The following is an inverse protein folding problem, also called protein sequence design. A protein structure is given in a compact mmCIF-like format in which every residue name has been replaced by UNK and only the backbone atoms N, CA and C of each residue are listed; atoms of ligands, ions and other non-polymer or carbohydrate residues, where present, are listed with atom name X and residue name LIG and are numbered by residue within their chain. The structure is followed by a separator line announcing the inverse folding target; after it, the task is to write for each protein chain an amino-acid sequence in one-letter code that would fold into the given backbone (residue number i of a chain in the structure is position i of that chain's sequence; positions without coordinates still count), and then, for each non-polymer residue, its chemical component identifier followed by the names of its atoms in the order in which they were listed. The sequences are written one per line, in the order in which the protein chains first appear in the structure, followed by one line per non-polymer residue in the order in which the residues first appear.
data_IF_877248642138
#
_entry.id   IF_877248642138
#
_cell.length_a   1.000
_cell.length_b   1.000
_cell.length_c   1.000
_cell.angle_alpha   90.00
_cell.angle_beta   90.00
_cell.angle_gamma   90.00
#
_symmetry.space_group_name_H-M   'P 1'
#
loop_
_entity.id
_entity.type
_entity.pdbx_description
1 polymer ?
#
# COMPACT_ATOMS: atom_id res chain seq x y z
N UNK A 1 3.53 12.61 2.27
CA UNK A 1 4.54 12.40 1.17
C UNK A 1 5.20 13.68 0.58
N UNK A 2 4.35 14.62 0.00
CA UNK A 2 4.64 15.86 -0.96
C UNK A 2 5.36 16.79 -0.20
N UNK A 3 5.08 16.80 1.25
CA UNK A 3 6.31 17.63 1.58
C UNK A 3 7.55 17.76 2.48
N UNK A 4 8.29 16.35 1.99
CA UNK A 4 9.40 15.75 2.43
C UNK A 4 10.11 15.50 1.84
N UNK A 5 11.33 16.19 1.49
CA UNK A 5 12.44 16.25 0.42
C UNK A 5 13.03 14.95 -0.32
N UNK A 6 13.33 14.55 1.45
CA UNK A 6 14.18 12.94 1.36
C UNK A 6 13.61 12.25 1.69
N UNK A 7 12.25 12.16 1.33
CA UNK A 7 10.71 10.80 0.70
C UNK A 7 11.09 10.64 -0.54
N UNK A 8 11.16 11.54 -1.44
CA UNK A 8 11.37 11.58 -2.79
C UNK A 8 12.31 11.00 -3.36
N UNK A 9 13.75 10.96 -2.41
CA UNK A 9 14.97 10.34 -3.26
C UNK A 9 14.67 8.62 -3.54
N UNK A 10 13.58 8.53 -2.01
CA UNK A 10 13.35 6.59 -1.56
C UNK A 10 12.63 6.26 -2.77
N UNK A 11 11.37 7.23 -3.14
CA UNK A 11 10.25 6.83 -3.78
C UNK A 11 10.84 6.67 -5.02
N UNK A 12 11.65 7.59 -5.95
CA UNK A 12 12.06 7.49 -6.86
C UNK A 12 12.86 6.29 -7.39
N UNK A 13 13.56 5.90 -6.12
CA UNK A 13 13.82 4.69 -6.21
C UNK A 13 12.57 3.25 -6.80
N UNK A 14 11.40 3.41 -6.50
CA UNK A 14 10.83 3.03 -6.27
C UNK A 14 9.67 2.88 -6.83
N UNK A 15 9.38 3.09 -8.48
CA UNK A 15 8.22 3.12 -9.11
C UNK A 15 7.72 4.32 -9.38
N UNK A 16 8.50 5.70 -8.52
CA UNK A 16 8.66 6.80 -8.83
C UNK A 16 8.33 7.96 -9.97
N UNK A 17 9.48 7.29 -10.86
CA UNK A 17 9.51 7.79 -12.16
C UNK A 17 8.32 7.21 -13.35
N UNK A 18 7.89 6.04 -12.70
CA UNK A 18 6.97 5.72 -13.05
C UNK A 18 5.48 6.24 -13.39
N UNK A 19 5.26 6.43 -12.05
CA UNK A 19 4.20 7.50 -11.70
C UNK A 19 4.42 8.60 -12.08
N UNK A 20 5.37 9.35 -11.66
CA UNK A 20 5.55 10.88 -12.91
C UNK A 20 5.16 10.86 -13.87
N UNK A 21 5.52 9.57 -14.86
CA UNK A 21 5.79 9.77 -16.22
C UNK A 21 4.19 9.24 -16.54
N UNK A 22 2.97 8.94 -15.48
CA UNK A 22 1.72 8.73 -16.23
C UNK A 22 0.86 10.47 -15.65
N UNK A 23 1.93 11.26 -15.34
CA UNK A 23 1.26 12.20 -14.84
C UNK A 23 1.82 13.36 -16.09
N UNK A 24 2.93 12.95 -16.87
CA UNK A 24 3.49 13.51 -17.90
C UNK A 24 4.69 14.15 -17.89
N UNK A 25 5.47 13.76 -16.44
CA UNK A 25 6.42 14.50 -15.47
C UNK A 25 7.63 13.64 -16.03
N UNK A 26 8.73 14.58 -16.52
CA UNK A 26 9.93 13.48 -16.43
C UNK A 26 10.97 13.66 -15.63
N UNK A 27 10.45 12.52 -14.43
CA UNK A 27 11.62 12.73 -13.37
C UNK A 27 13.24 12.89 -13.61
N UNK A 28 13.66 12.35 -14.18
CA UNK A 28 14.87 12.08 -14.81
C UNK A 28 15.62 13.56 -15.19
N UNK A 29 15.13 13.71 -16.57
CA UNK A 29 15.17 15.30 -16.76
C UNK A 29 15.05 16.47 -15.41
N UNK A 30 14.23 16.68 -14.72
CA UNK A 30 14.01 17.35 -13.98
C UNK A 30 14.86 17.16 -12.86
N UNK A 31 15.35 16.17 -12.52
CA UNK A 31 16.64 15.83 -11.49
C UNK A 31 17.80 16.36 -11.67
N UNK A 32 17.95 15.97 -13.24
CA UNK A 32 19.34 16.48 -14.01
C UNK A 32 19.75 17.98 -14.38
N UNK A 33 18.48 19.11 -14.31
CA UNK A 33 18.68 19.93 -15.08
C UNK A 33 18.00 21.20 -13.75
N UNK A 34 17.03 20.64 -13.16
CA UNK A 34 16.82 21.60 -12.14
C UNK A 34 16.71 21.35 -10.28
N UNK A 35 16.94 19.85 -10.39
CA UNK A 35 17.10 18.94 -9.12
C UNK A 35 15.52 19.19 -8.13
N UNK A 36 15.55 18.65 -7.05
CA UNK A 36 14.54 18.75 -6.05
C UNK A 36 13.63 19.92 -5.99
N UNK A 37 13.63 20.60 -6.28
CA UNK A 37 13.12 22.32 -6.18
C UNK A 37 12.00 21.93 -7.65
N UNK A 38 12.76 22.02 -8.96
CA UNK A 38 12.22 21.71 -9.67
C UNK A 38 11.45 19.90 -10.21
N UNK A 39 11.72 19.07 -9.16
CA UNK A 39 10.60 17.95 -9.08
C UNK A 39 9.19 18.36 -8.66
N UNK A 40 9.32 19.09 -7.48
CA UNK A 40 8.15 19.73 -6.30
C UNK A 40 7.51 20.26 -7.44
N UNK A 41 7.98 21.55 -7.95
CA UNK A 41 7.13 22.20 -8.38
C UNK A 41 6.33 21.71 -10.02
N UNK A 42 6.66 20.70 -10.37
CA UNK A 42 6.14 19.61 -11.40
C UNK A 42 5.20 19.28 -10.98
N UNK A 43 5.91 18.43 -9.53
CA UNK A 43 4.31 17.60 -9.12
C UNK A 43 3.08 18.31 -8.64
N UNK A 44 3.67 19.54 -8.21
CA UNK A 44 2.41 20.55 -7.47
C UNK A 44 1.79 21.28 -8.90
N UNK A 45 2.39 21.15 -9.93
CA UNK A 45 1.29 21.56 -11.00
C UNK A 45 0.81 20.18 -11.98
N UNK A 46 1.36 19.04 -12.02
CA UNK A 46 0.81 17.95 -12.79
C UNK A 46 -0.24 17.29 -11.98
N UNK A 47 0.32 17.17 -10.93
CA UNK A 47 -0.55 15.96 -10.02
C UNK A 47 -2.12 17.11 -9.57
N UNK A 48 -3.23 16.80 -10.00
CA UNK A 48 -4.35 17.39 -9.79
C UNK A 48 -5.05 17.38 -8.20
N UNK A 49 -5.58 18.41 -7.65
CA UNK A 49 -5.58 18.89 -6.43
C UNK A 49 -6.46 17.54 -5.82
N UNK A 50 -7.71 16.73 -6.63
CA UNK A 50 -8.30 16.24 -6.21
C UNK A 50 -7.44 14.66 -6.26
N UNK A 51 -6.43 14.24 -6.73
CA UNK A 51 -5.57 13.18 -6.53
C UNK A 51 -5.02 13.32 -5.12
N UNK A 52 -4.40 14.48 -5.30
CA UNK A 52 -3.88 14.69 -4.01
C UNK A 52 -4.55 14.70 -2.58
N UNK A 53 -5.97 15.48 -2.72
CA UNK A 53 -6.76 14.90 -1.81
C UNK A 53 -7.30 13.73 -1.51
N UNK A 54 -7.54 12.97 -2.64
CA UNK A 54 -7.70 11.26 -2.33
C UNK A 54 -7.03 10.45 -1.86
N UNK A 55 -5.34 10.84 -1.94
CA UNK A 55 -4.11 9.81 -1.41
C UNK A 55 -3.97 10.83 0.18
N UNK A 56 -4.31 11.80 0.62
CA UNK A 56 -4.64 12.07 1.41
C UNK A 56 -5.39 11.52 2.25
N UNK A 57 -7.05 11.81 2.06
CA UNK A 57 -7.88 11.53 2.97
C UNK A 57 -7.90 9.39 2.84
N UNK A 58 -7.25 8.72 2.21
CA UNK A 58 -7.15 7.32 2.55
C UNK A 58 -6.20 6.48 3.86
N UNK A 59 -7.38 6.05 4.46
CA UNK A 59 -7.04 5.29 5.39
C UNK A 59 -5.98 4.12 5.40
N UNK A 60 -5.56 3.86 6.43
CA UNK A 60 -4.38 3.47 6.67
C UNK A 60 -4.65 1.77 7.19
N UNK A 61 -6.02 1.81 7.59
CA UNK A 61 -6.73 0.72 8.10
C UNK A 61 -8.29 0.83 8.00
N UNK A 62 -9.44 -0.05 7.40
CA UNK A 62 -10.70 0.19 7.21
C UNK A 62 -11.31 -1.29 7.93
N UNK A 63 -12.09 -0.66 8.55
CA UNK A 63 -12.82 -2.67 9.30
C UNK A 63 -14.50 -2.32 8.79
N UNK A 64 -14.39 -3.90 8.44
CA UNK A 64 -16.11 -4.53 7.95
C UNK A 64 -16.29 -5.14 8.79
N UNK A 65 -17.41 -5.04 9.91
CA UNK A 65 -17.56 -6.09 10.69
C UNK A 65 -16.08 -6.65 11.99
N UNK A 66 -16.42 -8.10 11.41
CA UNK A 66 -14.82 -8.70 12.05
C UNK A 66 -13.95 -8.81 10.87
N UNK A 67 -13.71 -8.25 9.88
CA UNK A 67 -12.79 -8.10 8.56
C UNK A 67 -11.84 -6.79 8.85
N UNK A 68 -10.90 -7.09 8.87
CA UNK A 68 -9.46 -5.43 8.63
C UNK A 68 -8.94 -5.81 7.02
N UNK A 69 -9.15 -4.54 7.07
CA UNK A 69 -8.45 -4.27 5.13
C UNK A 69 -7.16 -3.37 5.75
N UNK A 70 -5.67 -3.47 5.66
CA UNK A 70 -4.65 -3.39 5.59
C UNK A 70 -3.58 -3.20 5.26
N UNK A 71 -2.73 -2.66 4.66
CA UNK A 71 -1.55 -2.70 3.19
C UNK A 71 -0.54 -3.98 3.48
N UNK A 72 -0.23 -3.67 4.78
CA UNK A 72 0.76 -4.96 4.75
C UNK A 72 0.37 -5.81 6.54
N UNK A 73 0.23 -5.32 7.08
CA UNK A 73 -0.60 -6.33 8.21
C UNK A 73 -0.95 -5.22 9.51
N UNK A 74 -0.78 -6.04 10.78
CA UNK A 74 -1.27 -5.41 12.01
C UNK A 74 -0.15 -6.29 13.29
N UNK A 75 0.45 -5.26 13.93
CA UNK A 75 1.29 -6.32 15.06
C UNK A 75 0.45 -7.53 16.12
N UNK A 76 0.75 -8.42 16.25
CA UNK A 76 0.18 -9.63 16.60
C UNK A 76 -0.22 -9.66 18.43
N UNK A 77 -1.67 -9.61 18.39
CA UNK A 77 -1.97 -9.41 19.51
C UNK A 77 -2.50 -7.68 20.35
N UNK A 78 -2.18 -7.12 19.79
CA UNK A 78 -1.61 -5.54 19.75
C UNK A 78 -3.36 -5.14 19.30
N UNK A 79 -4.46 -4.24 20.11
CA UNK A 79 -5.68 -4.02 19.91
C UNK A 79 -5.60 -2.97 18.23
N UNK A 80 -6.59 -2.90 17.86
CA UNK A 80 -6.76 -2.33 16.29
C UNK A 80 -6.20 -0.87 16.50
N UNK A 81 -7.05 -0.33 17.56
CA UNK A 81 -6.64 0.48 18.27
C UNK A 81 -5.11 1.50 18.71
N UNK A 82 -4.74 0.44 18.87
CA UNK A 82 -3.24 0.57 19.29
C UNK A 82 -2.04 0.28 18.34
N UNK A 83 -2.53 0.00 16.71
CA UNK A 83 -1.45 -0.09 16.20
C UNK A 83 -1.06 1.28 15.56
N UNK A 84 0.19 0.79 14.80
CA UNK A 84 0.84 1.83 14.76
C UNK A 84 0.79 1.95 12.90
N UNK A 85 1.05 3.15 12.78
CA UNK A 85 0.71 3.38 11.03
C UNK A 85 2.10 2.48 10.34
N UNK A 86 2.92 2.66 10.77
CA UNK A 86 4.13 2.02 10.72
C UNK A 86 4.03 0.57 10.56
N UNK A 87 3.78 -0.27 11.75
CA UNK A 87 3.16 -1.94 11.25
C UNK A 87 1.69 -1.56 10.09
N UNK A 88 0.84 -1.00 10.14
CA UNK A 88 -0.12 -1.14 9.21
C UNK A 88 0.00 -1.27 7.56
N UNK A 89 1.67 0.04 7.51
CA UNK A 89 1.92 0.24 5.90
C UNK A 89 3.46 -0.77 5.60
N UNK A 90 4.22 -1.32 6.76
CA UNK A 90 5.37 -2.30 6.43
C UNK A 90 5.58 -2.97 7.57
N UNK A 91 4.79 -3.72 8.23
CA UNK A 91 5.03 -4.91 8.75
C UNK A 91 5.10 -5.96 8.20
N UNK A 92 6.43 -7.33 8.17
CA UNK A 92 6.49 -8.85 7.75
C UNK A 92 6.25 -9.34 8.85
N UNK A 93 7.28 -9.86 9.76
CA UNK A 93 7.33 -10.53 10.62
C UNK A 93 6.99 -9.76 11.84
N UNK A 94 6.51 -10.09 12.91
CA UNK A 94 5.92 -11.27 13.43
C UNK A 94 4.51 -11.87 12.96
N UNK A 95 4.09 -10.65 11.97
CA UNK A 95 2.58 -11.00 11.41
C UNK A 95 2.55 -11.85 10.25
N UNK A 96 3.22 -12.27 9.22
CA UNK A 96 3.12 -12.73 8.22
C UNK A 96 3.30 -14.42 9.03
N UNK A 97 3.96 -14.90 9.82
CA UNK A 97 3.77 -16.42 10.19
C UNK A 97 2.65 -16.44 11.56
N UNK A 98 2.99 -15.14 12.72
CA UNK A 98 1.26 -15.64 13.66
C UNK A 98 0.29 -15.35 13.31
N UNK A 99 -0.10 -14.43 12.29
CA UNK A 99 -1.18 -13.59 12.13
C UNK A 99 -1.61 -12.84 12.72
N UNK A 100 -2.91 -11.93 13.28
CA UNK A 100 -3.59 -11.64 14.00
C UNK A 100 -3.47 -11.57 15.40
N UNK A 101 -3.41 -12.85 15.79
CA UNK A 101 -3.80 -12.80 17.77
C UNK A 101 -5.06 -12.26 17.85
N UNK A 102 -5.91 -11.88 17.28
CA UNK A 102 -7.26 -11.42 17.26
C UNK A 102 -8.58 -12.06 16.54
N UNK A 103 -9.54 -12.38 17.57
CA UNK A 103 -10.82 -12.72 16.89
C UNK A 103 -11.24 -11.98 15.79
N UNK A 104 -10.29 -11.62 14.60
CA UNK A 104 -10.61 -10.93 13.18
C UNK A 104 -10.26 -11.39 12.16
N UNK A 105 -10.63 -11.39 11.23
CA UNK A 105 -9.55 -11.67 9.87
C UNK A 105 -8.99 -10.34 9.21
N UNK A 106 -7.81 -10.31 8.83
CA UNK A 106 -6.87 -9.78 7.93
C UNK A 106 -6.81 -9.74 6.79
N UNK A 107 -7.41 -8.74 5.84
CA UNK A 107 -7.11 -8.88 4.52
C UNK A 107 -6.02 -7.79 4.02
N UNK A 108 -4.47 -8.43 3.62
CA UNK A 108 -3.30 -7.57 3.28
C UNK A 108 -3.05 -7.93 1.92
N UNK A 109 -1.67 -7.16 1.80
CA UNK A 109 -0.88 -7.07 1.13
C UNK A 109 0.44 -6.97 1.13
N UNK A 110 1.09 -6.16 0.17
CA UNK A 110 2.70 -5.30 0.64
C UNK A 110 3.48 -6.67 0.48
N UNK A 111 3.61 -7.84 0.78
CA UNK A 111 4.35 -8.63 0.93
C UNK A 111 3.76 -9.57 -0.40
N UNK A 112 4.53 -9.96 -1.93
CA UNK A 112 3.92 -10.91 -3.10
C UNK A 112 3.93 -12.08 -2.28
N UNK A 113 3.34 -12.64 -2.99
CA UNK A 113 2.99 -14.30 -2.78
C UNK A 113 2.46 -14.87 -4.01
N UNK A 114 3.41 -16.11 -4.65
CA UNK A 114 3.08 -16.76 -5.83
C UNK A 114 1.54 -17.21 -6.36
N UNK A 115 0.81 -17.02 -4.93
CA UNK A 115 -0.63 -17.59 -5.53
C UNK A 115 -1.17 -16.84 -4.21
N UNK A 116 -2.66 -16.21 -3.57
CA UNK A 116 -3.22 -15.39 -2.73
C UNK A 116 -3.14 -16.56 -1.25
N UNK A 117 -2.77 -16.32 -0.49
CA UNK A 117 -2.44 -17.43 1.19
C UNK A 117 -3.99 -16.78 1.75
N UNK A 118 -4.13 -17.69 2.29
CA UNK A 118 -5.39 -18.12 3.41
C UNK A 118 -5.32 -18.76 4.58
N UNK A 119 -4.86 -18.08 5.82
CA UNK A 119 -4.61 -19.36 7.04
C UNK A 119 -4.18 -18.02 7.95
N UNK A 120 -4.18 -18.15 9.23
CA UNK A 120 -3.87 -17.97 10.35
C UNK A 120 -4.58 -16.59 10.72
N UNK A 121 -6.03 -16.42 10.47
CA UNK A 121 -6.39 -15.42 10.38
C UNK A 121 -6.24 -14.22 9.33
N UNK A 122 -5.23 -14.70 8.74
CA UNK A 122 -5.03 -13.50 7.27
C UNK A 122 -5.00 -14.29 6.00
N UNK A 123 -5.19 -13.35 4.74
CA UNK A 123 -5.94 -13.03 3.48
C UNK A 123 -4.71 -12.50 2.65
N UNK A 124 -4.05 -13.07 1.90
CA UNK A 124 -3.07 -11.92 1.46
C UNK A 124 -3.13 -12.47 0.10
N UNK A 125 -3.43 -11.07 -0.72
CA UNK A 125 -3.90 -10.87 -2.33
C UNK A 125 -2.89 -10.38 -3.06
N UNK A 126 -1.55 -9.72 -2.53
CA UNK A 126 -0.45 -9.02 -3.00
C UNK A 126 -0.42 -10.19 -4.13
N UNK A 127 -0.24 -10.92 -5.17
CA UNK A 127 0.32 -11.64 -6.22
C UNK A 127 1.82 -11.00 -7.04
N UNK A 128 2.38 -9.82 -6.87
CA UNK A 128 2.87 -9.16 -7.56
C UNK A 128 2.36 -8.77 -8.84
N UNK A 129 1.41 -8.18 -8.85
CA UNK A 129 0.74 -7.42 -9.97
C UNK A 129 1.93 -6.74 -10.84
N UNK A 130 2.63 -6.09 -10.39
CA UNK A 130 3.74 -4.93 -11.24
C UNK A 130 4.86 -6.15 -12.08
N UNK A 131 5.20 -6.79 -11.33
CA UNK A 131 5.92 -8.25 -11.53
C UNK A 131 5.66 -9.06 -13.08
N UNK A 132 4.53 -9.99 -12.36
CA UNK A 132 3.38 -11.33 -12.98
C UNK A 132 2.88 -10.92 -13.94
N UNK A 133 1.85 -9.14 -13.78
CA UNK A 133 0.80 -9.16 -14.34
C UNK A 133 -0.69 -9.55 -13.82
N UNK A 134 -0.03 -10.54 -13.07
CA UNK A 134 -1.64 -11.17 -12.21
C UNK A 134 -2.13 -9.98 -10.98
N UNK A 135 -3.40 -9.74 -10.84
CA UNK A 135 -3.77 -9.18 -10.11
C UNK A 135 -4.42 -9.94 -9.38
N UNK A 136 -4.84 -10.57 -7.90
CA UNK A 136 -5.83 -10.78 -7.10
C UNK A 136 -6.99 -9.95 -7.22
N UNK A 137 -7.88 -10.75 -7.19
CA UNK A 137 -9.45 -9.84 -6.19
C UNK A 137 -10.35 -11.06 -5.15
N UNK A 138 -10.25 -10.29 -4.30
CA UNK A 138 -11.20 -10.99 -3.11
C UNK A 138 -12.65 -10.44 -3.32
N UNK A 139 -13.36 -11.91 -2.94
CA UNK A 139 -14.95 -11.11 -3.28
C UNK A 139 -15.59 -11.86 -1.63
N UNK A 140 -16.02 -11.11 -0.41
CA UNK A 140 -16.77 -11.27 0.62
C UNK A 140 -17.73 -11.45 0.32
N UNK A 141 -19.08 -12.26 0.78
CA UNK A 141 -20.29 -12.41 0.91
C UNK A 141 -20.35 -13.30 2.31
N UNK A 142 -21.09 -12.61 2.79
CA UNK A 142 -22.06 -14.24 3.73
C UNK A 142 -21.03 -14.32 4.70
N UNK A 143 -19.62 -13.88 4.97
CA UNK A 143 -18.57 -14.24 5.42
C UNK A 143 -17.65 -15.61 4.74
N UNK A 144 -18.16 -15.80 3.28
CA UNK A 144 -17.32 -16.22 2.25
C UNK A 144 -16.66 -15.44 1.58
N UNK A 145 -15.22 -16.10 1.76
CA UNK A 145 -14.49 -15.56 0.45
C UNK A 145 -13.69 -16.60 -0.02
N UNK A 146 -14.22 -15.52 -1.73
CA UNK A 146 -13.76 -16.47 -2.64
C UNK A 146 -12.70 -15.47 -3.84
N UNK A 147 -11.73 -15.98 -4.00
CA UNK A 147 -10.61 -15.13 -4.69
C UNK A 147 -11.68 -15.34 -6.71
N UNK A 148 -11.09 -13.88 -6.93
CA UNK A 148 -11.90 -13.70 -8.70
C UNK A 148 -10.07 -13.76 -9.07
N UNK A 149 -10.16 -14.83 -9.92
CA UNK A 149 -9.19 -14.77 -11.07
C UNK A 149 -9.63 -14.06 -12.13
#
# INVERSE_FOLDING_TARGET
MLTRPAAYAEWLRFAGPQTLASYGVDAAYLMSHGGASALRRALEESVPAQHREFLENLPSMLTIGDVVFVHAGIRPGVALQQQKDSDLLWIREPFLTRGPELPLLVVHGHTPVQRPFVGNGRIAIDTGAFATGKLTALRIMNRQAVLIA
#
